data_IF_838121110930
#
_entry.id   IF_838121110930
#
_cell.length_a   1.000
_cell.length_b   1.000
_cell.length_c   1.000
_cell.angle_alpha   90.00
_cell.angle_beta   90.00
_cell.angle_gamma   90.00
#
_symmetry.space_group_name_H-M   'P 1'
#
loop_
_entity.id
_entity.type
_entity.pdbx_description
1 polymer ?
#
# COMPACT_ATOMS: atom_id res chain seq x y z
N UNK A 1 -14.24 25.10 9.61
CA UNK A 1 -13.47 23.54 9.81
C UNK A 1 -14.42 22.81 9.08
N UNK A 2 -14.70 21.31 8.25
CA UNK A 2 -15.61 20.93 7.99
C UNK A 2 -15.15 19.41 9.12
N UNK A 3 -16.27 18.81 9.55
CA UNK A 3 -15.88 17.63 10.05
C UNK A 3 -14.90 16.98 9.51
N UNK A 4 -14.84 16.42 8.15
CA UNK A 4 -13.70 15.69 7.26
C UNK A 4 -12.76 16.04 7.56
N UNK A 5 -12.43 17.88 7.60
CA UNK A 5 -11.14 17.96 7.18
C UNK A 5 -10.31 17.93 9.07
N UNK A 6 -11.17 17.82 10.29
CA UNK A 6 -11.09 17.36 11.69
C UNK A 6 -10.63 15.86 11.46
N UNK A 7 -11.56 15.28 11.14
CA UNK A 7 -11.23 13.77 10.61
C UNK A 7 -10.20 13.82 10.37
N UNK A 8 -9.36 14.17 9.62
CA UNK A 8 -8.46 13.94 8.33
C UNK A 8 -6.87 13.93 9.39
N UNK A 9 -7.15 15.28 9.72
CA UNK A 9 -6.37 15.79 11.00
C UNK A 9 -6.05 14.84 11.65
N UNK A 10 -6.83 14.84 12.83
CA UNK A 10 -6.76 13.66 13.73
C UNK A 10 -6.19 12.32 13.41
N UNK A 11 -6.80 11.76 12.32
CA UNK A 11 -5.54 10.51 11.33
C UNK A 11 -4.39 11.00 11.40
N UNK A 12 -4.09 12.00 10.87
CA UNK A 12 -2.86 12.09 10.52
C UNK A 12 -1.95 12.07 11.98
N UNK A 13 -2.37 12.78 12.65
CA UNK A 13 -1.86 13.10 13.71
C UNK A 13 -1.24 11.63 14.61
N UNK A 14 -2.96 10.85 14.75
CA UNK A 14 -2.66 9.32 14.95
C UNK A 14 -1.72 8.50 14.63
N UNK A 15 -1.96 8.42 13.05
CA UNK A 15 -0.96 7.91 12.44
C UNK A 15 0.38 7.83 12.38
N UNK A 16 0.92 9.11 13.11
CA UNK A 16 2.49 9.15 13.67
C UNK A 16 2.83 8.49 14.80
N UNK A 17 2.06 8.39 15.34
CA UNK A 17 2.00 7.33 16.91
C UNK A 17 2.09 6.31 16.38
N UNK A 18 0.52 5.77 15.78
CA UNK A 18 0.91 4.50 15.65
C UNK A 18 2.11 3.48 14.93
N UNK A 19 2.50 4.41 13.62
CA UNK A 19 3.01 4.10 12.44
C UNK A 19 4.77 3.47 13.41
N UNK A 20 4.76 4.50 14.18
CA UNK A 20 5.95 4.49 15.11
C UNK A 20 6.26 2.66 16.08
N UNK A 21 5.18 2.78 16.42
CA UNK A 21 4.77 1.41 17.24
C UNK A 21 5.02 0.44 16.23
N UNK A 22 3.95 0.62 15.01
CA UNK A 22 3.48 -0.36 13.95
C UNK A 22 3.77 -0.85 12.68
N UNK A 23 5.10 -0.74 12.38
CA UNK A 23 5.63 -0.79 11.28
C UNK A 23 5.23 -1.49 10.13
N UNK A 24 4.51 -2.68 10.53
CA UNK A 24 3.87 -3.63 9.35
C UNK A 24 2.49 -3.02 8.85
N UNK A 25 2.04 -1.65 9.46
CA UNK A 25 0.76 -1.41 8.44
C UNK A 25 1.99 -0.36 7.61
N UNK A 26 2.52 -0.29 8.05
CA UNK A 26 3.26 0.98 6.91
C UNK A 26 3.61 0.28 5.81
N UNK A 27 4.24 -0.86 6.21
CA UNK A 27 4.64 -2.01 4.66
C UNK A 27 4.08 -1.92 3.93
N UNK A 28 2.41 -2.11 4.73
CA UNK A 28 1.27 -3.00 3.99
C UNK A 28 0.97 -1.90 2.79
N UNK A 29 0.77 -0.32 3.57
CA UNK A 29 0.68 1.01 3.14
C UNK A 29 1.11 0.93 2.05
N UNK A 30 2.54 0.97 2.16
CA UNK A 30 3.88 1.36 0.85
C UNK A 30 3.01 -0.15 -0.44
N UNK A 31 3.11 -1.14 0.01
CA UNK A 31 2.70 -2.80 -0.96
C UNK A 31 1.36 -1.76 -2.17
N UNK A 32 0.31 -1.65 -1.58
CA UNK A 32 -1.10 -0.97 -1.57
C UNK A 32 -0.63 0.11 -2.49
N UNK A 33 0.23 1.03 -2.09
CA UNK A 33 0.32 2.27 -2.31
C UNK A 33 1.32 2.19 -3.94
N UNK A 34 2.14 1.17 -3.87
CA UNK A 34 2.44 0.76 -5.62
C UNK A 34 1.85 0.31 -6.57
N UNK A 35 0.30 -0.16 -5.96
CA UNK A 35 -0.65 -0.51 -7.12
C UNK A 35 -1.20 -0.16 -7.24
N UNK A 36 -1.73 0.79 -6.31
CA UNK A 36 -2.90 1.95 -6.97
C UNK A 36 -2.38 3.30 -7.71
N UNK A 37 -0.98 3.66 -7.11
CA UNK A 37 -0.21 4.51 -8.16
C UNK A 37 0.35 4.39 -9.54
N UNK A 38 -0.02 3.17 -9.69
CA UNK A 38 0.23 2.30 -11.23
C UNK A 38 -1.19 3.12 -11.82
N UNK A 39 -1.80 3.19 -11.49
CA UNK A 39 -2.89 4.58 -12.55
C UNK A 39 -3.12 5.40 -11.45
N UNK A 40 -2.94 6.42 -12.70
CA UNK A 40 -2.43 7.59 -12.48
C UNK A 40 -3.94 8.57 -12.99
N UNK A 41 -4.74 8.01 -13.48
CA UNK A 41 -5.81 8.83 -13.71
C UNK A 41 -6.87 8.55 -12.55
N UNK A 42 -7.73 7.66 -12.54
CA UNK A 42 -8.97 7.85 -10.87
C UNK A 42 -8.66 6.39 -10.32
N UNK A 43 -8.35 6.50 -9.20
CA UNK A 43 -7.88 5.67 -7.98
C UNK A 43 -9.20 5.43 -7.42
N UNK A 44 -10.60 5.69 -7.66
CA UNK A 44 -11.69 5.79 -6.98
C UNK A 44 -11.88 3.99 -6.68
N UNK A 45 -12.03 3.46 -7.42
CA UNK A 45 -11.66 1.60 -7.80
C UNK A 45 -10.90 1.18 -6.69
N UNK A 46 -9.72 1.64 -6.94
CA UNK A 46 -8.84 0.82 -6.02
C UNK A 46 -8.71 1.11 -4.89
N UNK A 47 -9.26 2.37 -4.01
CA UNK A 47 -9.59 3.15 -2.56
C UNK A 47 -10.72 2.16 -2.06
N UNK A 48 -11.85 1.91 -3.04
CA UNK A 48 -12.85 0.69 -2.66
C UNK A 48 -12.25 -0.75 -2.50
N UNK A 49 -11.49 -1.44 -3.29
CA UNK A 49 -10.43 -2.48 -2.97
C UNK A 49 -9.85 -2.42 -2.14
N UNK A 50 -9.14 -1.15 -1.82
CA UNK A 50 -8.20 -1.50 -0.82
C UNK A 50 -9.22 -1.25 0.28
N UNK A 51 -10.40 -0.91 0.92
CA UNK A 51 -11.00 -0.61 1.89
C UNK A 51 -11.40 -2.12 2.19
N UNK A 52 -11.99 -2.80 1.25
CA UNK A 52 -12.58 -4.29 1.26
C UNK A 52 -11.28 -5.26 1.92
N UNK A 53 -9.69 -4.62 1.43
CA UNK A 53 -8.92 -5.70 1.44
C UNK A 53 -8.54 -5.71 3.60
N UNK A 54 -8.17 -4.01 3.43
CA UNK A 54 -8.12 -3.40 4.86
C UNK A 54 -9.36 -4.20 6.07
N UNK A 55 -9.95 -4.01 5.91
CA UNK A 55 -11.48 -4.59 6.27
C UNK A 55 -10.91 -6.62 6.37
N UNK A 56 -10.82 -7.12 5.34
CA UNK A 56 -10.25 -8.85 5.45
C UNK A 56 -9.13 -8.82 6.76
N UNK A 57 -7.77 -7.50 6.50
CA UNK A 57 -6.90 -7.84 7.30
C UNK A 57 -7.34 -7.77 8.78
N UNK A 58 -7.87 -6.66 9.16
CA UNK A 58 -7.58 -5.92 10.38
C UNK A 58 -9.59 -6.04 11.05
N UNK A 59 -10.32 -7.02 10.32
CA UNK A 59 -11.57 -7.54 10.64
C UNK A 59 -12.29 -6.05 11.45
N UNK A 60 -12.57 -6.22 12.25
CA UNK A 60 -13.38 -5.58 13.87
C UNK A 60 -12.72 -4.11 13.73
N UNK A 61 -11.42 -4.30 13.64
CA UNK A 61 -10.57 -2.84 13.55
C UNK A 61 -11.14 -1.75 13.34
N UNK A 62 -11.97 -0.72 13.08
CA UNK A 62 -11.98 0.42 12.28
C UNK A 62 -10.80 1.29 12.00
N UNK A 63 -10.39 1.51 13.40
CA UNK A 63 -9.31 2.30 13.38
C UNK A 63 -7.89 1.72 12.31
N UNK A 64 -7.89 0.85 12.76
CA UNK A 64 -6.75 0.26 11.89
C UNK A 64 -6.83 0.47 10.10
N UNK A 65 -8.02 -0.22 10.00
CA UNK A 65 -8.73 -0.22 8.53
C UNK A 65 -8.39 1.48 7.53
N UNK A 66 -9.34 2.78 8.95
CA UNK A 66 -9.16 3.85 8.94
C UNK A 66 -7.14 4.45 8.33
N UNK A 67 -6.11 4.12 9.53
CA UNK A 67 -4.99 4.32 9.50
C UNK A 67 -4.58 3.77 8.34
N UNK A 68 -4.72 2.65 7.73
CA UNK A 68 -4.13 2.05 6.56
C UNK A 68 -4.45 2.75 5.21
N UNK A 69 -5.84 2.79 5.13
CA UNK A 69 -6.33 3.15 3.92
C UNK A 69 -5.70 5.12 3.52
N UNK A 70 -5.88 5.73 4.89
CA UNK A 70 -5.14 6.43 5.36
C UNK A 70 -3.89 6.96 4.92
N UNK A 71 -2.69 5.96 5.18
CA UNK A 71 -1.25 6.00 5.12
C UNK A 71 -1.58 5.52 3.26
N UNK A 72 -1.82 4.80 2.88
CA UNK A 72 -1.35 4.35 1.96
C UNK A 72 -2.05 5.78 0.65
N UNK A 73 -3.26 6.48 1.13
CA UNK A 73 -3.57 7.63 0.21
C UNK A 73 -2.52 8.52 0.35
N UNK A 74 -1.61 8.60 1.05
CA UNK A 74 -0.15 9.36 1.29
C UNK A 74 0.59 9.08 0.17
N UNK A 75 1.25 8.32 0.59
CA UNK A 75 2.05 7.75 -0.51
C UNK A 75 1.70 7.59 -2.02
N UNK A 76 0.32 7.70 -2.39
CA UNK A 76 -0.05 7.54 -3.50
C UNK A 76 -0.11 8.99 -4.32
N UNK A 77 -0.54 10.27 -2.89
CA UNK A 77 -0.43 11.55 -3.53
C UNK A 77 1.12 11.61 -3.67
N UNK A 78 2.13 11.44 -2.85
CA UNK A 78 3.16 11.85 -2.82
C UNK A 78 3.89 11.51 -4.66
N UNK A 79 3.30 10.35 -5.12
CA UNK A 79 3.61 9.79 -6.38
C UNK A 79 2.97 10.38 -7.68
N UNK A 80 1.93 10.82 -7.44
CA UNK A 80 1.15 11.26 -8.57
C UNK A 80 0.88 13.00 -8.35
N UNK A 81 0.83 13.54 -7.45
CA UNK A 81 0.16 14.51 -7.47
C UNK A 81 1.34 15.73 -6.89
N UNK A 82 2.99 15.10 -6.22
CA UNK A 82 3.85 15.94 -5.98
C UNK A 82 5.25 15.79 -6.21
N UNK A 83 5.07 14.43 -7.10
CA UNK A 83 6.20 13.99 -7.94
C UNK A 83 7.58 13.76 -6.37
N UNK A 84 7.30 14.24 -5.01
CA UNK A 84 8.30 13.82 -4.23
C UNK A 84 8.88 12.61 -3.99
N UNK A 85 8.27 11.28 -4.68
CA UNK A 85 8.15 10.17 -4.55
C UNK A 85 7.78 9.53 -5.97
N UNK A 86 8.71 8.35 -6.43
CA UNK A 86 7.97 7.73 -6.92
C UNK A 86 8.05 6.17 -6.93
N UNK A 87 7.75 5.82 -7.89
CA UNK A 87 7.22 4.17 -7.66
C UNK A 87 8.69 3.33 -7.15
N UNK A 88 9.56 3.51 -8.44
CA UNK A 88 10.75 2.63 -7.98
C UNK A 88 11.71 3.24 -6.62
N UNK A 89 11.27 4.25 -6.04
CA UNK A 89 12.01 4.34 -4.54
C UNK A 89 11.01 3.44 -3.60
N UNK A 90 9.68 4.12 -3.90
CA UNK A 90 8.94 2.71 -3.16
C UNK A 90 9.28 1.27 -3.32
N UNK A 91 9.55 1.30 -4.01
CA UNK A 91 10.21 -0.58 -4.46
C UNK A 91 11.65 -0.63 -3.43
N UNK A 92 11.98 0.18 -3.58
CA UNK A 92 13.71 0.44 -2.97
C UNK A 92 13.46 0.21 -2.04
N UNK A 93 13.03 1.24 -1.46
CA UNK A 93 12.13 1.13 0.48
C UNK A 93 11.78 -0.22 0.65
N UNK A 94 10.67 -0.89 0.08
CA UNK A 94 10.10 -2.14 0.44
C UNK A 94 10.91 -3.16 0.83
N UNK A 95 12.24 -2.97 -0.38
CA UNK A 95 12.70 -4.22 -0.44
C UNK A 95 13.74 -4.18 0.74
N UNK A 96 14.16 -2.89 1.05
CA UNK A 96 15.01 -2.68 2.58
C UNK A 96 14.67 -2.76 3.66
N UNK A 97 13.08 -2.48 3.71
CA UNK A 97 12.24 -3.36 5.27
C UNK A 97 12.64 -4.74 4.78
N UNK A 98 11.89 -5.12 3.45
CA UNK A 98 11.91 -6.58 3.68
C UNK A 98 13.69 -7.08 4.42
N UNK A 99 14.37 -6.74 4.10
CA UNK A 99 16.13 -6.68 4.57
C UNK A 99 16.15 -7.07 6.35
N UNK A 100 15.15 -5.57 6.62
CA UNK A 100 15.84 -5.37 7.98
C UNK A 100 14.52 -6.11 8.82
N UNK A 101 13.89 -6.44 8.46
CA UNK A 101 12.19 -7.13 8.98
C UNK A 101 12.00 -8.69 7.99
N UNK A 102 13.04 -9.38 8.13
CA UNK A 102 12.79 -11.12 7.44
C UNK A 102 11.13 -11.23 7.46
N UNK A 103 10.55 -11.09 8.63
CA UNK A 103 9.18 -11.60 9.42
C UNK A 103 8.46 -10.75 7.87
N UNK A 104 8.45 -9.62 7.68
CA UNK A 104 7.85 -8.78 6.77
C UNK A 104 7.12 -9.60 4.99
N UNK A 105 8.05 -10.11 4.98
CA UNK A 105 7.36 -10.84 3.22
C UNK A 105 5.96 -11.87 3.47
N UNK A 106 6.03 -12.10 5.02
CA UNK A 106 4.68 -12.99 5.44
C UNK A 106 3.00 -11.89 5.22
N UNK A 107 3.50 -10.36 5.08
CA UNK A 107 2.34 -9.63 4.97
C UNK A 107 2.27 -9.17 3.52
N UNK A 108 3.10 -9.69 2.58
CA UNK A 108 2.61 -10.04 1.32
C UNK A 108 1.57 -10.70 0.66
N UNK A 109 0.47 -10.10 0.47
CA UNK A 109 -0.79 -11.61 0.02
C UNK A 109 -0.46 -11.31 -1.93
N UNK A 110 -0.39 -12.10 -2.39
CA UNK A 110 -0.01 -11.74 -3.23
C UNK A 110 -1.51 -11.58 -4.26
N UNK A 111 -2.71 -12.44 -3.68
CA UNK A 111 -4.07 -12.25 -4.17
C UNK A 111 -4.74 -10.96 -3.54
N UNK A 112 -4.63 -10.51 -2.65
CA UNK A 112 -4.56 -8.94 -2.39
C UNK A 112 -4.66 -8.31 -3.32
N UNK A 113 -2.72 -8.27 -3.93
CA UNK A 113 -2.60 -7.56 -4.92
C UNK A 113 -3.01 -7.79 -6.37
N UNK A 114 -3.36 -9.05 -6.26
CA UNK A 114 -3.91 -9.18 -7.88
C UNK A 114 -5.95 -8.43 -7.68
N UNK A 115 -6.09 -8.23 -6.61
CA UNK A 115 -7.51 -7.79 -6.64
C UNK A 115 -7.60 -6.49 -7.26
N UNK A 116 -6.22 -5.65 -7.36
CA UNK A 116 -6.77 -4.03 -8.08
C UNK A 116 -6.54 -4.67 -10.05
N UNK A 117 -6.23 -5.34 -10.37
CA UNK A 117 -6.79 -5.91 -11.98
C UNK A 117 -8.29 -5.60 -12.05
N UNK A 118 -8.86 -5.89 -11.40
CA UNK A 118 -10.49 -5.60 -11.60
C UNK A 118 -10.73 -3.93 -12.39
N UNK A 119 -10.25 -2.90 -11.23
CA UNK A 119 -10.37 -1.66 -11.99
C UNK A 119 -9.42 -1.09 -13.04
N UNK A 120 -8.64 -1.62 -13.36
CA UNK A 120 -8.45 -1.76 -14.60
C UNK A 120 -8.16 -1.87 -15.64
N UNK A 121 -8.57 -0.86 -16.79
CA UNK A 121 -9.12 -1.55 -18.42
C UNK A 121 -7.65 -1.02 -19.16
N UNK A 122 -7.20 -0.17 -18.28
CA UNK A 122 -5.77 0.71 -19.66
C UNK A 122 -4.42 -0.55 -19.69
N UNK A 123 -3.94 -0.75 -20.62
CA UNK A 123 -2.77 -1.87 -20.78
C UNK A 123 -1.50 -1.33 -20.39
N UNK A 124 -1.42 -0.17 -20.25
CA UNK A 124 0.15 0.35 -19.65
C UNK A 124 0.03 0.12 -17.87
N UNK A 125 -1.34 0.57 -17.30
CA UNK A 125 -1.40 0.15 -16.08
C UNK A 125 -1.13 -0.98 -15.51
N UNK A 126 -1.79 -2.42 -16.63
CA UNK A 126 -1.41 -3.34 -16.12
C UNK A 126 -0.19 -3.74 -16.59
N UNK A 127 0.28 -3.56 -17.50
CA UNK A 127 1.66 -4.30 -17.83
C UNK A 127 2.63 -3.58 -16.33
N UNK A 128 2.35 -2.14 -15.98
CA UNK A 128 3.36 -1.71 -14.54
C UNK A 128 2.26 -2.62 -13.93
N UNK A 129 1.59 -2.70 -13.25
CA UNK A 129 1.22 -3.54 -12.04
C UNK A 129 1.73 -4.86 -12.27
N UNK A 130 1.48 -5.39 -13.17
CA UNK A 130 2.24 -6.83 -13.57
C UNK A 130 4.04 -6.87 -13.53
N UNK A 131 4.55 -6.04 -13.25
CA UNK A 131 6.21 -5.98 -13.38
C UNK A 131 6.37 -5.81 -11.69
N UNK A 132 5.31 -5.27 -11.39
CA UNK A 132 5.44 -4.83 -9.96
C UNK A 132 5.37 -6.20 -8.92
N UNK A 133 4.02 -6.33 -9.29
CA UNK A 133 4.04 -8.35 -9.08
C UNK A 133 5.10 -9.43 -9.19
N UNK A 134 5.80 -9.08 -10.37
CA UNK A 134 6.70 -9.88 -10.50
C UNK A 134 7.63 -9.55 -9.51
N UNK A 135 8.01 -8.13 -9.26
CA UNK A 135 9.16 -8.14 -8.59
C UNK A 135 8.65 -8.42 -6.54
N UNK A 136 7.18 -8.58 -6.26
CA UNK A 136 7.06 -8.74 -4.90
C UNK A 136 6.87 -10.53 -5.17
N UNK A 137 6.07 -11.31 -6.17
CA UNK A 137 6.71 -12.76 -6.29
C UNK A 137 7.96 -13.15 -6.05
N UNK A 138 9.29 -12.23 -6.88
CA UNK A 138 10.71 -12.56 -6.73
C UNK A 138 11.16 -12.54 -5.49
N UNK A 139 10.80 -11.27 -4.70
CA UNK A 139 11.10 -11.62 -3.29
C UNK A 139 10.66 -12.55 -2.31
N UNK A 140 9.39 -12.78 -2.23
CA UNK A 140 8.57 -13.86 -1.44
C UNK A 140 9.80 -15.20 -2.12
N UNK A 141 9.87 -15.58 -3.33
CA UNK A 141 10.49 -16.58 -3.93
C UNK A 141 11.92 -16.92 -3.11
N UNK A 142 12.65 -15.63 -3.23
CA UNK A 142 13.95 -15.56 -2.66
C UNK A 142 14.40 -15.66 -1.24
N UNK A 143 13.11 -15.19 -0.63
CA UNK A 143 13.00 -15.26 0.86
C UNK A 143 12.85 -16.65 1.32
N UNK A 144 12.15 -17.50 0.09
CA UNK A 144 11.51 -18.48 0.85
C UNK A 144 13.09 -19.79 0.83
N UNK A 145 13.68 -19.41 -0.21
CA UNK A 145 14.60 -20.34 -0.21
C UNK A 145 15.71 -20.29 0.46
N UNK A 146 15.95 -18.79 1.31
CA UNK A 146 17.19 -18.30 2.03
C UNK A 146 16.77 -19.36 3.51
N UNK A 147 15.22 -19.11 3.53
CA UNK A 147 14.88 -18.92 5.13
C UNK A 147 14.63 -20.52 5.34
#
# INVERSE_FOLDING_TARGET
>A
MSLKSTKTFFLSFFRELFVYHHTSLEFRAKLFASMIASNKVDNSCEYLVLKKIAKEIYKDDEYRVDVLVHTTKEYVNKIIQNDLLDIDHLLLDIDKELKRHKRFVNKINMNHLRSFYACNGDEETILLQTRILEFYESEINSRKRNG
#
